data_IF_724488512353
#
_entry.id   IF_724488512353
#
_cell.length_a   1.000
_cell.length_b   1.000
_cell.length_c   1.000
_cell.angle_alpha   90.00
_cell.angle_beta   90.00
_cell.angle_gamma   90.00
#
_symmetry.space_group_name_H-M   'P 1'
#
loop_
_entity.id
_entity.type
_entity.pdbx_description
1 polymer ?
#
# COMPACT_ATOMS: atom_id res chain seq x y z
N UNK A 1 30.41 -2.69 -51.25
CA UNK A 1 31.05 -2.87 -50.30
C UNK A 1 30.93 -2.75 -49.01
N UNK A 2 29.87 -3.32 -48.48
CA UNK A 2 29.33 -2.70 -47.09
C UNK A 2 30.69 -3.56 -45.96
N UNK A 3 31.14 -2.51 -45.50
CA UNK A 3 32.08 -2.78 -44.23
C UNK A 3 31.00 -3.66 -43.45
N UNK A 4 30.83 -4.71 -42.99
CA UNK A 4 29.85 -5.31 -41.97
C UNK A 4 31.02 -5.40 -40.67
N UNK A 5 30.51 -4.57 -39.58
CA UNK A 5 31.34 -4.45 -38.41
C UNK A 5 31.70 -5.71 -38.19
N UNK A 6 33.27 -6.17 -37.98
CA UNK A 6 33.34 -7.42 -37.37
C UNK A 6 33.66 -7.50 -36.33
N UNK A 7 33.33 -6.74 -35.34
CA UNK A 7 33.15 -6.56 -34.07
C UNK A 7 32.11 -6.13 -33.76
N UNK A 8 31.72 -6.87 -32.38
CA UNK A 8 30.38 -6.95 -31.89
C UNK A 8 30.88 -6.28 -29.89
N UNK A 9 30.31 -5.35 -29.64
CA UNK A 9 30.06 -5.12 -28.65
C UNK A 9 29.70 -5.83 -27.39
N UNK A 10 30.39 -6.56 -26.15
CA UNK A 10 29.73 -7.13 -25.28
C UNK A 10 30.11 -6.72 -24.01
N UNK A 11 29.30 -6.42 -23.06
CA UNK A 11 28.95 -5.79 -21.83
C UNK A 11 29.37 -7.49 -20.74
N UNK A 12 30.63 -6.96 -20.41
CA UNK A 12 31.03 -8.29 -19.31
C UNK A 12 31.02 -7.83 -17.84
N UNK A 13 29.80 -8.57 -17.36
CA UNK A 13 30.02 -8.37 -15.94
C UNK A 13 30.51 -9.37 -14.86
N UNK A 14 31.18 -9.28 -14.36
CA UNK A 14 31.82 -10.50 -13.45
C UNK A 14 31.29 -10.75 -11.90
N UNK A 15 31.00 -11.78 -11.45
CA UNK A 15 30.42 -12.05 -10.11
C UNK A 15 31.43 -13.06 -9.70
N UNK A 16 32.28 -12.59 -8.81
CA UNK A 16 33.29 -13.36 -8.12
C UNK A 16 32.25 -14.53 -6.75
N UNK A 17 31.55 -14.20 -6.26
CA UNK A 17 31.02 -14.89 -4.92
C UNK A 17 31.51 -14.41 -3.72
N UNK A 18 32.61 -13.72 -3.88
CA UNK A 18 32.89 -12.98 -2.49
C UNK A 18 32.51 -11.90 -1.69
N UNK A 19 31.68 -11.64 -1.11
CA UNK A 19 31.10 -10.82 -0.31
C UNK A 19 31.44 -9.04 -0.43
N UNK A 20 30.97 -8.14 -0.77
CA UNK A 20 31.10 -7.07 -0.75
C UNK A 20 31.92 -6.25 -2.23
N UNK A 21 32.46 -7.02 -2.57
CA UNK A 21 32.94 -6.17 -3.71
C UNK A 21 31.96 -6.00 -5.06
N UNK A 22 32.26 -4.87 -5.48
CA UNK A 22 31.43 -4.54 -6.69
C UNK A 22 31.46 -5.21 -7.96
N UNK A 23 30.33 -5.63 -8.54
CA UNK A 23 30.25 -6.66 -9.65
C UNK A 23 31.11 -5.62 -10.84
N UNK A 24 32.09 -6.45 -11.08
CA UNK A 24 32.82 -5.50 -11.76
C UNK A 24 32.36 -5.67 -13.64
N UNK A 25 32.33 -4.46 -13.88
CA UNK A 25 31.66 -4.79 -15.17
C UNK A 25 32.72 -4.31 -16.30
N UNK A 26 32.80 -4.58 -17.51
CA UNK A 26 34.02 -4.28 -18.86
C UNK A 26 33.09 -4.24 -19.88
N UNK A 27 33.35 -3.10 -20.83
CA UNK A 27 33.11 -3.11 -22.09
C UNK A 27 34.19 -3.18 -22.93
N UNK A 28 33.88 -4.39 -23.86
CA UNK A 28 34.98 -4.96 -24.93
C UNK A 28 34.01 -4.93 -26.18
N UNK A 29 34.90 -4.38 -27.42
CA UNK A 29 34.40 -5.31 -28.38
C UNK A 29 35.69 -5.89 -29.26
N UNK A 30 34.65 -7.43 -29.61
CA UNK A 30 35.30 -8.16 -29.52
C UNK A 30 34.90 -9.02 -31.05
N UNK A 31 36.26 -9.36 -31.54
CA UNK A 31 35.95 -10.26 -33.07
C UNK A 31 34.73 -11.21 -33.41
N UNK A 32 33.70 -10.84 -33.82
CA UNK A 32 32.89 -11.67 -34.67
C UNK A 32 33.37 -13.52 -34.56
N UNK A 33 34.45 -13.32 -35.31
CA UNK A 33 35.27 -14.41 -35.43
C UNK A 33 35.72 -15.28 -34.27
N UNK A 34 36.22 -14.41 -33.08
CA UNK A 34 37.13 -15.05 -31.78
C UNK A 34 35.67 -15.88 -31.55
N UNK A 35 35.92 -16.90 -30.34
CA UNK A 35 35.48 -17.53 -29.34
C UNK A 35 35.28 -16.86 -28.05
N UNK A 36 34.47 -17.03 -27.25
CA UNK A 36 34.14 -16.61 -25.50
C UNK A 36 35.49 -17.16 -24.84
N UNK A 37 36.32 -18.13 -25.35
CA UNK A 37 37.01 -19.13 -24.39
C UNK A 37 38.46 -17.89 -24.81
N UNK A 38 38.65 -17.91 -26.12
CA UNK A 38 40.28 -16.97 -26.04
C UNK A 38 40.03 -15.86 -25.59
N UNK A 39 39.09 -15.17 -25.39
CA UNK A 39 38.67 -13.55 -24.92
C UNK A 39 38.93 -13.40 -22.88
N UNK A 40 38.09 -14.94 -22.80
CA UNK A 40 37.82 -14.90 -21.01
C UNK A 40 39.26 -14.42 -20.34
N UNK A 41 40.46 -14.95 -20.78
CA UNK A 41 41.70 -14.66 -20.13
C UNK A 41 42.04 -13.37 -20.29
N UNK A 42 41.60 -12.50 -21.19
CA UNK A 42 41.90 -10.42 -21.37
C UNK A 42 41.11 -10.40 -20.76
N UNK A 43 39.28 -10.93 -20.36
CA UNK A 43 38.20 -10.01 -19.97
C UNK A 43 38.46 -10.25 -18.59
N UNK A 44 39.08 -11.24 -18.09
CA UNK A 44 39.65 -11.52 -16.46
C UNK A 44 40.58 -10.58 -16.31
N UNK A 45 41.68 -9.95 -16.80
CA UNK A 45 42.61 -9.77 -16.36
C UNK A 45 42.21 -8.12 -16.51
N UNK A 46 41.67 -8.02 -17.72
CA UNK A 46 41.22 -6.18 -17.74
C UNK A 46 40.36 -5.96 -16.20
N UNK A 47 39.46 -6.80 -16.06
CA UNK A 47 38.40 -6.89 -14.82
C UNK A 47 39.57 -7.21 -13.53
N UNK A 48 40.63 -7.45 -13.43
CA UNK A 48 41.83 -7.94 -12.87
C UNK A 48 40.98 -8.57 -11.53
N UNK A 49 40.07 -9.51 -12.31
CA UNK A 49 39.25 -10.62 -11.73
C UNK A 49 40.38 -11.68 -10.50
N UNK A 50 39.81 -11.72 -9.23
CA UNK A 50 40.35 -12.77 -8.62
C UNK A 50 40.66 -13.97 -8.74
N UNK A 51 41.72 -14.47 -8.88
CA UNK A 51 41.47 -16.19 -9.05
C UNK A 51 41.17 -16.70 -8.23
N UNK A 52 40.36 -17.91 -8.74
CA UNK A 52 39.63 -18.81 -8.35
C UNK A 52 39.64 -20.20 -8.97
N UNK A 53 39.67 -20.91 -7.71
CA UNK A 53 39.93 -22.35 -7.79
C UNK A 53 39.08 -23.14 -8.54
N UNK A 54 38.17 -22.52 -9.03
CA UNK A 54 36.72 -23.25 -10.18
C UNK A 54 36.74 -22.38 -11.50
N UNK A 55 36.49 -23.31 -12.52
CA UNK A 55 36.09 -22.69 -13.55
C UNK A 55 35.50 -21.91 -14.20
N UNK A 56 35.44 -20.26 -14.81
CA UNK A 56 34.07 -19.43 -14.77
C UNK A 56 33.42 -19.90 -15.76
N UNK A 57 32.17 -19.56 -15.66
CA UNK A 57 30.95 -20.26 -16.30
C UNK A 57 30.37 -18.59 -16.83
N UNK A 58 30.44 -18.95 -18.41
CA UNK A 58 29.35 -18.13 -18.98
C UNK A 58 28.00 -17.94 -19.26
N UNK A 59 26.94 -16.87 -18.78
CA UNK A 59 25.96 -16.66 -19.33
C UNK A 59 25.05 -15.56 -19.33
N UNK A 60 23.95 -15.44 -20.36
CA UNK A 60 23.09 -13.99 -20.80
C UNK A 60 22.85 -13.73 -19.66
N UNK A 61 22.32 -12.39 -19.69
CA UNK A 61 21.63 -11.88 -18.64
C UNK A 61 20.58 -12.74 -17.96
N UNK A 62 19.98 -13.11 -18.79
CA UNK A 62 18.93 -14.07 -18.51
C UNK A 62 19.29 -15.68 -17.72
N UNK A 63 20.11 -16.05 -17.71
CA UNK A 63 20.57 -17.26 -17.05
C UNK A 63 21.17 -18.56 -18.06
N UNK A 64 20.77 -18.50 -19.22
CA UNK A 64 21.46 -19.28 -20.39
C UNK A 64 23.07 -19.58 -20.22
N UNK A 65 23.28 -20.57 -20.08
CA UNK A 65 24.49 -21.18 -20.20
C UNK A 65 24.73 -20.66 -21.64
N UNK A 66 26.10 -20.13 -22.49
CA UNK A 66 26.84 -20.35 -23.48
C UNK A 66 27.81 -21.03 -23.36
N UNK A 67 28.02 -21.50 -24.61
CA UNK A 67 28.96 -22.65 -25.36
C UNK A 67 30.43 -21.64 -25.62
N UNK A 68 31.21 -21.86 -24.78
CA UNK A 68 32.41 -21.07 -24.83
C UNK A 68 33.24 -21.34 -25.96
N UNK A 69 33.16 -22.16 -26.95
CA UNK A 69 34.00 -22.81 -27.60
C UNK A 69 33.79 -22.76 -29.33
N UNK A 70 32.03 -21.78 -29.85
CA UNK A 70 31.74 -21.31 -30.66
C UNK A 70 31.81 -20.05 -31.13
N UNK A 71 32.55 -19.44 -32.15
CA UNK A 71 32.16 -17.78 -32.49
C UNK A 71 31.32 -17.19 -32.03
N UNK A 72 31.52 -15.79 -31.78
CA UNK A 72 30.24 -14.91 -31.41
C UNK A 72 29.72 -14.35 -32.40
N UNK A 73 29.84 -15.23 -33.82
CA UNK A 73 29.35 -14.83 -34.91
C UNK A 73 28.10 -15.68 -34.76
N UNK A 74 28.52 -16.92 -34.24
CA UNK A 74 27.21 -18.44 -33.80
C UNK A 74 26.57 -18.29 -33.16
N UNK A 75 26.74 -17.43 -32.12
CA UNK A 75 26.10 -16.80 -30.88
C UNK A 75 24.86 -16.10 -30.92
N UNK A 76 23.97 -16.52 -30.31
CA UNK A 76 22.67 -15.26 -30.33
C UNK A 76 23.02 -14.02 -29.58
N UNK A 77 24.04 -13.89 -29.60
CA UNK A 77 24.58 -12.72 -28.72
C UNK A 77 24.89 -11.38 -30.07
N UNK A 78 24.03 -10.25 -29.24
CA UNK A 78 24.15 -8.86 -30.44
C UNK A 78 24.92 -7.75 -29.73
N UNK A 79 24.74 -6.57 -30.17
CA UNK A 79 25.74 -5.60 -30.15
C UNK A 79 24.99 -4.98 -28.42
N UNK A 80 25.86 -4.74 -27.59
CA UNK A 80 24.87 -4.50 -26.45
C UNK A 80 24.93 -5.36 -25.27
N UNK A 81 25.14 -6.83 -25.49
CA UNK A 81 24.44 -8.01 -24.80
C UNK A 81 25.27 -8.32 -23.45
N UNK A 82 24.58 -8.25 -22.90
CA UNK A 82 25.28 -8.57 -21.37
C UNK A 82 26.07 -10.14 -20.96
N UNK A 83 27.02 -10.42 -20.89
CA UNK A 83 27.76 -11.67 -20.65
C UNK A 83 27.66 -11.91 -18.98
N UNK A 84 26.94 -12.53 -18.27
CA UNK A 84 27.63 -12.95 -16.73
C UNK A 84 28.88 -13.92 -16.45
N UNK A 85 29.73 -13.17 -16.05
CA UNK A 85 30.57 -14.32 -15.58
C UNK A 85 30.45 -14.52 -14.03
N UNK A 86 30.08 -16.01 -13.90
CA UNK A 86 30.26 -16.36 -12.51
C UNK A 86 30.95 -17.97 -11.99
N UNK A 87 31.56 -17.97 -11.04
CA UNK A 87 32.33 -18.93 -10.83
C UNK A 87 31.07 -20.41 -11.29
N UNK A 88 31.84 -21.43 -11.64
CA UNK A 88 30.78 -22.37 -12.06
C UNK A 88 30.27 -23.15 -10.59
N UNK A 89 29.53 -23.26 -9.98
CA UNK A 89 28.79 -24.20 -8.80
C UNK A 89 28.19 -25.20 -9.77
N UNK A 90 28.50 -26.45 -8.68
CA UNK A 90 28.04 -27.52 -9.20
C UNK A 90 26.29 -27.66 -9.01
N UNK A 91 25.54 -27.74 -9.98
CA UNK A 91 23.97 -27.19 -10.03
C UNK A 91 23.90 -28.72 -8.86
N UNK A 92 23.11 -28.52 -8.12
CA UNK A 92 22.93 -29.59 -7.25
C UNK A 92 21.80 -30.24 -8.32
N UNK A 93 22.37 -31.75 -8.78
CA UNK A 93 21.44 -32.66 -9.87
C UNK A 93 19.91 -32.33 -9.51
N UNK A 94 19.27 -32.08 -10.84
CA UNK A 94 17.90 -32.03 -10.17
C UNK A 94 17.21 -32.94 -9.92
N UNK A 95 16.68 -32.96 -8.73
CA UNK A 95 15.87 -34.41 -8.22
C UNK A 95 14.99 -34.35 -8.60
N UNK A 96 14.11 -35.52 -9.98
CA UNK A 96 13.11 -35.47 -10.54
C UNK A 96 12.09 -35.70 -9.45
N UNK A 97 11.64 -34.97 -8.82
CA UNK A 97 10.59 -35.10 -8.24
C UNK A 97 9.14 -35.38 -8.72
N UNK A 98 7.93 -36.25 -7.57
CA UNK A 98 6.93 -36.15 -8.62
C UNK A 98 6.03 -35.41 -8.27
N UNK A 99 4.89 -35.30 -8.57
CA UNK A 99 4.15 -34.09 -8.79
C UNK A 99 3.56 -33.58 -7.52
N UNK A 100 3.90 -34.84 -6.58
CA UNK A 100 2.96 -34.54 -4.77
C UNK A 100 4.18 -34.33 -4.07
N UNK A 101 5.18 -34.71 -4.57
CA UNK A 101 6.56 -34.54 -3.47
C UNK A 101 7.33 -32.77 -3.92
N UNK A 102 6.97 -32.97 -5.29
CA UNK A 102 7.13 -31.56 -5.38
C UNK A 102 6.44 -30.63 -5.00
N UNK A 103 5.17 -30.67 -4.68
CA UNK A 103 4.30 -29.57 -4.02
C UNK A 103 3.99 -29.82 -2.34
N UNK A 104 5.02 -31.04 -1.56
CA UNK A 104 5.13 -30.92 -0.05
C UNK A 104 6.13 -30.47 0.02
N UNK A 105 7.56 -30.43 -0.59
CA UNK A 105 9.04 -29.88 -0.64
C UNK A 105 8.70 -28.30 -0.87
N UNK A 106 7.83 -27.98 -1.71
CA UNK A 106 7.07 -26.41 -1.48
C UNK A 106 7.14 -26.13 -0.35
N UNK A 107 5.89 -26.78 0.24
CA UNK A 107 4.84 -26.60 1.30
C UNK A 107 6.35 -26.36 2.74
N UNK A 108 7.46 -27.50 2.88
CA UNK A 108 8.58 -27.49 3.70
C UNK A 108 9.26 -26.12 4.34
N UNK A 109 9.22 -25.17 3.05
CA UNK A 109 10.08 -23.58 3.29
C UNK A 109 8.70 -22.58 3.57
N UNK A 110 7.31 -23.21 4.02
CA UNK A 110 5.94 -22.26 4.75
C UNK A 110 6.35 -22.51 5.85
N UNK A 111 6.75 -21.63 6.67
CA UNK A 111 6.55 -21.31 8.05
C UNK A 111 5.20 -21.07 8.89
N UNK A 112 4.32 -22.35 8.33
CA UNK A 112 2.94 -22.57 8.78
C UNK A 112 2.52 -22.67 10.52
N UNK A 113 3.26 -22.48 11.08
CA UNK A 113 3.18 -22.82 12.58
C UNK A 113 3.27 -21.10 13.01
N UNK A 114 3.63 -20.42 12.41
CA UNK A 114 3.52 -18.67 12.59
C UNK A 114 1.88 -18.26 12.28
N UNK A 115 1.51 -18.32 11.05
CA UNK A 115 0.33 -18.13 10.72
C UNK A 115 -1.44 -18.73 11.32
N UNK A 116 -0.73 -19.87 12.09
CA UNK A 116 -2.13 -20.37 12.55
C UNK A 116 -1.78 -19.71 14.00
N UNK A 117 -0.46 -19.45 14.95
CA UNK A 117 -0.54 -18.97 15.84
C UNK A 117 -1.32 -16.95 15.54
N UNK A 118 -0.77 -16.67 14.50
CA UNK A 118 -1.90 -15.24 13.98
C UNK A 118 -3.36 -15.29 14.27
N UNK A 119 -3.76 -16.36 13.71
CA UNK A 119 -4.99 -16.92 13.67
C UNK A 119 -5.97 -17.14 14.36
N UNK A 120 -5.06 -18.22 15.88
CA UNK A 120 -5.42 -18.65 17.03
C UNK A 120 -5.11 -17.26 17.62
N UNK A 121 -4.31 -16.24 17.66
CA UNK A 121 -4.73 -15.24 18.54
C UNK A 121 -5.49 -13.86 17.88
N UNK A 122 -6.09 -13.96 16.85
CA UNK A 122 -7.01 -13.42 16.39
C UNK A 122 -8.81 -13.98 16.73
N UNK A 123 -8.66 -14.79 16.84
CA UNK A 123 -10.04 -15.88 17.00
C UNK A 123 -9.59 -15.38 18.37
N UNK A 124 -8.93 -15.85 19.40
CA UNK A 124 -9.04 -15.76 20.61
C UNK A 124 -9.22 -14.45 21.33
N UNK A 125 -8.66 -13.36 20.27
CA UNK A 125 -9.39 -11.74 21.00
C UNK A 125 -10.64 -11.95 20.52
N UNK A 126 -11.17 -12.02 19.63
CA UNK A 126 -12.61 -11.71 19.18
C UNK A 126 -13.42 -12.80 20.08
N UNK A 127 -13.17 -13.81 20.37
CA UNK A 127 -14.02 -14.96 21.70
C UNK A 127 -14.06 -14.46 22.98
N UNK A 128 -12.44 -12.94 23.42
CA UNK A 128 -12.61 -12.63 24.75
C UNK A 128 -13.59 -11.38 24.32
N UNK A 129 -13.55 -10.60 23.30
CA UNK A 129 -14.85 -9.70 23.13
C UNK A 129 -16.34 -10.15 22.58
N UNK A 130 -16.10 -11.11 22.43
CA UNK A 130 -17.72 -11.59 22.38
C UNK A 130 -18.18 -12.66 23.59
N UNK A 131 -17.04 -13.09 24.22
CA UNK A 131 -17.72 -13.26 25.89
C UNK A 131 -17.95 -11.73 26.78
N UNK A 132 -17.25 -10.97 26.81
CA UNK A 132 -17.21 -9.64 27.73
C UNK A 132 -18.60 -8.96 26.87
N UNK A 133 -19.01 -8.81 25.57
CA UNK A 133 -19.99 -8.54 25.00
C UNK A 133 -21.45 -8.54 25.25
N UNK A 134 -21.28 -10.46 25.30
CA UNK A 134 -22.42 -11.62 25.62
C UNK A 134 -22.74 -11.75 26.39
N UNK A 135 -21.83 -11.31 27.77
CA UNK A 135 -21.98 -11.66 29.35
C UNK A 135 -23.17 -11.17 29.41
N UNK A 136 -23.90 -11.46 30.76
CA UNK A 136 -25.14 -11.38 31.50
C UNK A 136 -24.81 -10.43 32.38
N UNK A 137 -23.23 -10.02 32.70
CA UNK A 137 -23.25 -9.28 33.66
C UNK A 137 -23.45 -7.98 33.74
N UNK A 138 -24.26 -7.18 34.58
CA UNK A 138 -24.25 -5.59 34.38
C UNK A 138 -22.90 -4.51 33.59
N UNK A 139 -21.94 -5.07 33.46
CA UNK A 139 -20.98 -4.07 33.16
C UNK A 139 -21.02 -2.89 32.29
N UNK A 140 -21.16 -1.89 31.90
CA UNK A 140 -21.53 -0.91 30.74
C UNK A 140 -20.32 -1.63 29.94
N UNK A 141 -21.09 -1.68 28.39
CA UNK A 141 -20.06 -1.31 27.37
C UNK A 141 -18.79 -1.18 27.18
N UNK A 142 -18.59 0.40 27.61
CA UNK A 142 -17.58 0.82 27.91
C UNK A 142 -16.27 0.34 28.51
N UNK A 143 -16.97 -0.60 29.53
CA UNK A 143 -16.19 -0.60 30.56
C UNK A 143 -15.77 -2.34 29.63
N UNK A 144 -16.60 -2.91 29.43
CA UNK A 144 -16.14 -4.38 28.57
C UNK A 144 -15.17 -3.85 27.61
N UNK A 145 -15.65 -2.92 26.88
CA UNK A 145 -14.39 -2.86 25.54
C UNK A 145 -12.95 -2.22 26.48
N UNK A 146 -12.97 -1.57 27.04
CA UNK A 146 -11.85 -0.83 27.77
C UNK A 146 -11.08 -2.31 28.61
N UNK A 147 -11.65 -3.32 29.01
CA UNK A 147 -11.28 -4.60 29.50
C UNK A 147 -11.04 -5.63 28.44
N UNK A 148 -11.21 -5.56 27.19
CA UNK A 148 -10.96 -6.64 26.40
C UNK A 148 -9.43 -5.74 25.59
N UNK A 149 -9.61 -4.59 25.36
CA UNK A 149 -8.21 -3.57 24.72
C UNK A 149 -7.14 -3.99 25.94
N UNK A 150 -7.41 -3.87 27.23
CA UNK A 150 -6.32 -3.83 28.39
C UNK A 150 -5.57 -5.36 28.47
N UNK A 151 -6.80 -6.50 28.33
CA UNK A 151 -6.02 -7.84 27.93
C UNK A 151 -5.55 -8.41 26.83
N UNK A 152 -5.74 -7.49 25.47
CA UNK A 152 -5.32 -7.59 24.59
C UNK A 152 -4.00 -7.04 24.16
N UNK A 153 -3.86 -5.28 25.09
CA UNK A 153 -2.07 -4.88 24.90
C UNK A 153 -1.31 -5.74 25.99
N UNK A 154 -2.26 -6.34 27.21
CA UNK A 154 -1.18 -7.32 28.11
C UNK A 154 -1.04 -8.12 26.56
N UNK A 155 -1.30 -9.34 26.00
CA UNK A 155 -0.89 -10.35 24.93
C UNK A 155 0.04 -9.87 24.30
N UNK A 156 -0.42 -8.64 23.43
CA UNK A 156 0.81 -7.92 22.86
C UNK A 156 2.02 -7.63 23.34
N UNK A 157 1.79 -7.18 24.84
CA UNK A 157 3.08 -7.30 25.88
C UNK A 157 3.53 -8.63 26.23
N UNK A 158 2.93 -9.70 25.88
CA UNK A 158 4.04 -10.70 25.57
C UNK A 158 4.66 -11.13 24.24
N UNK A 159 3.76 -11.27 23.38
CA UNK A 159 3.68 -11.59 21.89
C UNK A 159 3.47 -10.44 20.93
N UNK A 160 4.16 -9.44 20.65
CA UNK A 160 3.73 -8.37 20.01
C UNK A 160 3.82 -8.90 18.60
N UNK A 161 2.47 -8.89 17.89
CA UNK A 161 1.58 -8.97 17.05
C UNK A 161 1.03 -7.95 16.06
N UNK A 162 1.29 -7.82 14.81
CA UNK A 162 0.96 -7.00 14.07
C UNK A 162 -0.83 -6.70 14.13
N UNK A 163 -1.40 -8.11 14.04
CA UNK A 163 -2.91 -8.27 14.17
C UNK A 163 -3.87 -7.93 15.09
N UNK A 164 -2.80 -7.71 16.29
CA UNK A 164 -3.90 -7.22 17.67
C UNK A 164 -3.62 -5.78 17.69
N UNK A 165 -2.80 -5.35 17.52
CA UNK A 165 -2.75 -3.70 17.39
C UNK A 165 -4.42 -3.08 16.49
N UNK A 166 -4.16 -3.33 15.80
CA UNK A 166 -5.50 -2.90 14.96
C UNK A 166 -6.78 -2.80 16.31
N UNK A 167 -7.09 -3.96 16.80
CA UNK A 167 -8.05 -4.72 17.94
C UNK A 167 -7.63 -3.61 19.50
N UNK A 168 -6.52 -3.93 19.57
CA UNK A 168 -6.41 -2.67 20.90
C UNK A 168 -6.50 -1.27 20.87
N UNK A 169 -6.32 -1.09 19.41
CA UNK A 169 -6.90 0.51 19.01
C UNK A 169 -8.15 0.71 19.08
N UNK A 170 -9.13 -0.36 18.23
CA UNK A 170 -10.02 -0.06 18.22
C UNK A 170 -11.03 -0.38 19.54
N UNK A 171 -10.75 -0.74 20.36
CA UNK A 171 -11.48 -1.23 21.80
C UNK A 171 -10.96 0.01 22.77
N UNK A 172 -9.85 0.36 22.57
CA UNK A 172 -9.36 1.73 23.50
C UNK A 172 -10.16 2.97 23.02
N UNK A 173 -10.07 3.02 21.93
CA UNK A 173 -10.33 4.09 21.05
C UNK A 173 -12.51 4.29 21.33
N UNK A 174 -13.04 2.73 20.77
CA UNK A 174 -14.48 2.58 21.19
C UNK A 174 -14.98 3.13 22.12
N UNK A 175 -14.36 2.44 23.71
CA UNK A 175 -14.37 2.27 25.09
C UNK A 175 -14.27 4.07 25.19
N UNK A 176 -13.46 4.72 25.20
CA UNK A 176 -13.49 6.32 25.62
C UNK A 176 -14.20 7.00 24.76
N UNK A 177 -14.37 6.67 23.68
CA UNK A 177 -16.05 7.55 22.76
C UNK A 177 -17.19 7.24 24.11
N UNK A 178 -17.35 5.95 24.24
CA UNK A 178 -18.83 5.47 24.27
C UNK A 178 -18.50 5.90 26.03
N UNK A 179 -17.28 6.13 26.35
CA UNK A 179 -17.66 6.46 28.09
C UNK A 179 -17.64 7.94 27.91
N UNK A 180 -16.92 8.94 27.30
CA UNK A 180 -17.11 10.79 27.06
C UNK A 180 -18.30 11.00 26.66
N UNK A 181 -18.81 10.21 25.56
CA UNK A 181 -20.32 10.36 24.68
C UNK A 181 -21.75 10.25 25.84
N UNK A 182 -21.28 9.71 27.00
CA UNK A 182 -22.09 9.27 27.98
C UNK A 182 -23.48 8.90 27.70
N UNK A 183 -23.61 8.91 26.58
CA UNK A 183 -25.34 7.96 26.12
C UNK A 183 -26.07 9.70 24.91
N UNK A 184 -25.26 10.59 25.58
CA UNK A 184 -25.90 11.84 25.07
C UNK A 184 -25.20 12.26 23.29
N UNK A 185 -26.29 12.33 22.89
CA UNK A 185 -25.70 13.18 21.26
C UNK A 185 -25.20 14.52 21.20
N UNK A 186 -25.48 15.27 21.93
CA UNK A 186 -24.27 16.59 22.28
C UNK A 186 -22.76 16.32 22.30
N UNK A 187 -22.67 15.25 22.96
CA UNK A 187 -21.18 14.88 23.38
C UNK A 187 -20.38 13.92 21.93
N UNK A 188 -21.48 13.58 21.34
CA UNK A 188 -20.70 12.68 20.09
C UNK A 188 -19.24 12.89 19.62
N UNK A 189 -19.54 14.06 19.56
CA UNK A 189 -17.81 14.90 19.02
C UNK A 189 -16.94 14.67 19.92
N UNK A 190 -17.08 15.19 21.07
CA UNK A 190 -16.13 14.35 22.48
C UNK A 190 -15.61 13.61 22.46
N UNK A 191 -16.86 12.54 22.05
CA UNK A 191 -16.47 10.84 22.21
C UNK A 191 -15.37 10.65 21.58
N UNK A 192 -16.17 10.88 19.99
CA UNK A 192 -14.75 10.44 18.67
C UNK A 192 -13.30 11.30 18.87
N UNK A 193 -13.39 12.49 19.26
CA UNK A 193 -11.70 13.32 19.52
C UNK A 193 -11.00 12.25 20.96
N UNK A 194 -12.01 11.72 21.90
CA UNK A 194 -11.28 11.00 23.19
C UNK A 194 -11.36 9.83 22.40
N UNK A 195 -11.57 9.47 21.35
CA UNK A 195 -11.48 7.81 20.85
C UNK A 195 -10.48 7.84 20.21
N UNK A 196 -10.07 8.78 19.07
CA UNK A 196 -8.56 9.15 18.31
C UNK A 196 -7.52 9.61 19.42
N UNK A 197 -7.91 10.13 20.26
CA UNK A 197 -6.53 10.39 21.21
C UNK A 197 -6.13 9.34 22.05
N UNK A 198 -7.05 8.75 22.56
CA UNK A 198 -6.86 7.31 23.15
C UNK A 198 -6.15 6.27 22.20
N UNK A 199 -6.87 6.20 20.88
CA UNK A 199 -6.16 5.47 20.10
C UNK A 199 -4.67 5.18 19.66
N UNK A 200 -4.63 7.04 19.36
CA UNK A 200 -2.88 7.38 19.33
C UNK A 200 -2.22 6.85 20.42
N UNK A 201 -2.79 7.38 21.38
CA UNK A 201 -1.69 7.10 22.42
C UNK A 201 -1.79 5.41 22.22
N UNK A 202 -2.84 4.27 22.24
CA UNK A 202 -2.79 3.00 22.12
C UNK A 202 -1.46 2.39 21.25
N UNK A 203 -1.66 3.22 20.21
CA UNK A 203 -0.74 2.69 18.30
C UNK A 203 0.79 3.46 19.37
N UNK A 204 1.24 4.46 19.98
CA UNK A 204 2.51 5.01 20.41
C UNK A 204 2.82 4.04 21.59
N UNK A 205 2.26 3.18 22.44
CA UNK A 205 2.50 2.05 23.34
C UNK A 205 2.72 0.95 22.68
N UNK A 206 2.38 0.55 21.93
CA UNK A 206 2.31 -0.57 21.30
C UNK A 206 3.40 -0.48 20.16
N UNK A 207 4.07 0.91 19.58
CA UNK A 207 5.12 1.01 19.01
C UNK A 207 6.51 0.91 19.79
N UNK A 208 6.22 1.46 20.78
CA UNK A 208 7.09 1.26 22.02
C UNK A 208 7.44 -0.14 22.76
N UNK A 209 6.76 -0.96 23.01
CA UNK A 209 6.64 -2.16 22.90
C UNK A 209 7.29 -2.61 21.71
N UNK A 210 6.66 -2.60 20.96
CA UNK A 210 7.50 -3.77 19.56
C UNK A 210 9.00 -2.74 19.44
N UNK A 211 9.50 -1.45 19.90
CA UNK A 211 11.13 -1.12 19.85
C UNK A 211 11.59 -2.03 20.63
N UNK A 212 11.27 -2.04 21.97
CA UNK A 212 12.32 -2.65 23.04
C UNK A 212 12.03 -4.25 23.06
N UNK A 213 11.33 -4.76 22.34
CA UNK A 213 11.19 -6.31 21.95
C UNK A 213 11.81 -6.79 20.53
N UNK A 214 12.13 -5.88 19.29
CA UNK A 214 12.36 -6.19 18.54
C UNK A 214 13.93 -6.49 18.42
N UNK A 215 14.56 -8.13 18.21
CA UNK A 215 16.22 -8.13 18.14
C UNK A 215 16.46 -7.77 17.01
N UNK A 216 17.37 -6.55 17.49
CA UNK A 216 17.68 -5.28 16.74
C UNK A 216 18.93 -6.29 15.53
N UNK A 217 18.62 -6.72 14.50
CA UNK A 217 19.81 -7.04 13.51
C UNK A 217 20.50 -5.99 12.80
N UNK A 218 21.66 -6.33 13.10
CA UNK A 218 22.83 -5.33 12.64
C UNK A 218 23.15 -4.46 12.16
N UNK A 219 22.18 -4.21 10.82
CA UNK A 219 21.38 -3.33 9.84
C UNK A 219 20.23 -2.34 9.92
N UNK A 220 19.10 -2.94 10.73
CA UNK A 220 18.00 -1.96 11.33
C UNK A 220 18.44 -1.29 12.65
N UNK A 221 19.34 -2.03 13.17
CA UNK A 221 19.79 -1.56 14.66
C UNK A 221 20.64 -0.22 14.14
N UNK A 222 21.51 -0.29 13.05
CA UNK A 222 22.17 0.93 12.42
C UNK A 222 21.41 2.14 12.10
N UNK A 223 20.27 1.84 11.41
CA UNK A 223 19.46 2.81 10.92
C UNK A 223 18.12 3.27 11.97
N UNK A 224 18.39 2.77 13.11
CA UNK A 224 16.97 3.06 14.26
C UNK A 224 15.90 2.16 13.83
N UNK A 225 15.47 1.60 13.12
CA UNK A 225 13.90 0.79 12.67
C UNK A 225 14.12 -0.29 13.59
N UNK A 226 13.42 -0.33 14.60
CA UNK A 226 13.28 -1.26 15.51
C UNK A 226 12.28 -1.99 15.77
N UNK A 227 11.89 -2.43 14.41
CA UNK A 227 10.09 -2.47 14.38
C UNK A 227 9.86 -3.35 12.94
N UNK A 228 9.60 -4.51 13.06
CA UNK A 228 9.46 -5.80 12.03
C UNK A 228 8.47 -4.55 10.72
N UNK A 229 8.99 -5.15 9.61
CA UNK A 229 7.97 -4.16 8.59
C UNK A 229 6.56 -4.00 8.33
N UNK A 230 6.21 -5.79 8.53
CA UNK A 230 4.56 -5.75 8.78
C UNK A 230 3.89 -5.08 10.00
N UNK A 231 4.77 -4.76 11.02
CA UNK A 231 4.00 -3.86 12.35
C UNK A 231 4.55 -2.58 12.05
N UNK A 232 5.40 -2.26 11.45
CA UNK A 232 5.06 -0.57 10.98
C UNK A 232 3.93 -0.63 10.06
N UNK A 233 3.70 -1.42 8.78
CA UNK A 233 2.17 -1.17 8.00
C UNK A 233 1.28 -0.90 8.88
N UNK A 234 0.93 -1.88 10.11
CA UNK A 234 -0.26 -1.86 10.75
C UNK A 234 -0.30 -0.47 11.83
N UNK A 235 0.92 -0.09 12.29
CA UNK A 235 0.82 1.07 12.98
C UNK A 235 0.85 2.19 12.13
N UNK A 236 0.90 2.10 10.60
CA UNK A 236 0.62 3.47 9.60
C UNK A 236 -0.83 3.26 9.45
N UNK A 237 -1.22 2.14 9.02
CA UNK A 237 -2.60 1.50 9.02
C UNK A 237 -3.73 2.42 10.47
N UNK A 238 -3.18 1.87 10.90
CA UNK A 238 -4.20 2.46 12.59
C UNK A 238 -3.87 3.97 12.35
N UNK A 239 -2.80 4.35 12.10
CA UNK A 239 -2.60 5.87 12.57
C UNK A 239 -3.35 6.41 11.72
N UNK A 240 -3.21 6.13 10.24
CA UNK A 240 -4.21 6.69 8.87
C UNK A 240 -5.50 6.60 9.46
N UNK A 241 -6.40 5.50 10.11
CA UNK A 241 -7.51 5.59 10.19
C UNK A 241 -7.90 6.21 11.25
N UNK A 242 -7.21 6.94 12.32
CA UNK A 242 -7.09 7.65 13.30
C UNK A 242 -7.46 8.85 13.08
N UNK A 243 -6.13 9.78 11.93
CA UNK A 243 -6.42 11.08 11.15
C UNK A 243 -7.49 11.29 10.45
N UNK A 244 -8.30 10.18 9.77
CA UNK A 244 -9.13 10.41 8.70
C UNK A 244 -10.56 10.30 9.87
N UNK A 245 -10.54 9.64 10.76
CA UNK A 245 -11.58 9.98 12.22
C UNK A 245 -11.52 11.61 12.63
N UNK A 246 -10.59 12.26 12.51
CA UNK A 246 -10.45 14.02 13.12
C UNK A 246 -10.87 14.15 12.04
N UNK A 247 -10.49 14.04 11.01
CA UNK A 247 -11.05 15.19 9.93
C UNK A 247 -12.58 15.20 9.59
N UNK A 248 -13.15 14.40 10.12
CA UNK A 248 -14.62 13.78 9.95
C UNK A 248 -15.48 14.75 11.03
N UNK A 249 -14.32 14.88 12.46
CA UNK A 249 -14.84 16.17 13.51
C UNK A 249 -15.67 17.14 13.16
N UNK A 250 -15.00 18.30 12.46
CA UNK A 250 -15.65 19.55 12.06
C UNK A 250 -17.16 18.96 11.62
N UNK A 251 -17.50 18.33 10.98
CA UNK A 251 -18.99 17.90 10.57
C UNK A 251 -20.09 17.73 11.75
N UNK A 252 -19.46 17.25 12.89
CA UNK A 252 -20.25 17.17 14.54
C UNK A 252 -20.40 18.29 14.57
N UNK A 253 -19.28 19.13 14.92
CA UNK A 253 -19.91 20.66 15.33
C UNK A 253 -20.42 21.49 14.80
N UNK A 254 -20.32 21.41 13.29
CA UNK A 254 -21.44 22.19 12.73
C UNK A 254 -22.61 21.80 12.77
N UNK A 255 -22.82 20.58 13.20
CA UNK A 255 -24.11 19.68 13.22
C UNK A 255 -24.57 20.11 14.86
N UNK A 256 -23.75 20.30 15.53
CA UNK A 256 -24.22 20.26 17.21
C UNK A 256 -25.30 20.62 17.96
N UNK A 257 -25.23 22.24 16.79
CA UNK A 257 -26.93 23.05 17.21
C UNK A 257 -28.26 22.62 16.43
N UNK A 258 -28.17 21.03 15.81
CA UNK A 258 -29.59 21.07 15.26
C UNK A 258 -30.34 19.88 15.80
N UNK A 259 -31.02 20.25 16.72
CA UNK A 259 -31.20 19.13 17.37
C UNK A 259 -32.44 18.14 16.65
N UNK A 260 -32.82 18.89 15.71
CA UNK A 260 -33.71 17.69 14.86
C UNK A 260 -33.41 16.42 14.31
N UNK A 261 -31.59 16.09 14.41
CA UNK A 261 -31.06 15.31 13.44
C UNK A 261 -29.60 14.67 14.23
N UNK A 262 -29.71 14.13 15.51
CA UNK A 262 -28.40 14.08 16.28
C UNK A 262 -27.61 12.90 15.89
N UNK A 263 -27.60 12.05 15.00
CA UNK A 263 -27.22 11.75 14.05
C UNK A 263 -26.84 11.69 12.33
N UNK A 264 -27.60 13.39 12.28
CA UNK A 264 -27.32 13.24 10.89
C UNK A 264 -25.68 13.43 10.44
N UNK A 265 -25.17 14.00 11.14
CA UNK A 265 -23.56 14.83 11.45
C UNK A 265 -22.59 13.56 10.85
N UNK A 266 -22.94 12.64 11.03
CA UNK A 266 -22.61 11.01 10.75
C UNK A 266 -22.12 10.79 9.52
N UNK A 267 -23.27 11.53 8.64
CA UNK A 267 -23.22 11.53 7.00
C UNK A 267 -22.32 12.52 6.49
N UNK A 268 -22.50 13.54 7.05
CA UNK A 268 -21.19 15.07 6.81
C UNK A 268 -19.56 14.42 7.03
N UNK A 269 -19.31 13.26 8.37
CA UNK A 269 -18.48 13.30 8.32
C UNK A 269 -17.69 12.07 8.01
N UNK A 270 -18.58 11.43 7.33
CA UNK A 270 -18.38 9.94 6.12
C UNK A 270 -17.35 10.87 5.18
N UNK A 271 -18.53 11.61 4.13
CA UNK A 271 -18.05 12.51 3.22
C UNK A 271 -16.94 13.37 3.75
N UNK A 272 -16.93 13.99 4.61
CA UNK A 272 -15.31 14.92 5.16
C UNK A 272 -13.88 13.93 5.02
N UNK A 273 -14.17 12.55 5.49
CA UNK A 273 -13.43 11.83 6.17
C UNK A 273 -12.96 10.64 4.63
N UNK A 274 -13.89 10.69 3.45
CA UNK A 274 -13.48 10.05 2.67
C UNK A 274 -12.79 11.25 1.43
N UNK A 275 -13.00 12.13 1.83
CA UNK A 275 -12.45 13.25 1.25
C UNK A 275 -10.84 13.39 1.41
N UNK A 276 -10.58 13.81 2.64
CA UNK A 276 -9.53 13.76 3.46
C UNK A 276 -8.67 12.56 3.07
N UNK A 277 -9.01 11.34 2.98
CA UNK A 277 -8.89 10.10 2.69
C UNK A 277 -7.88 10.14 0.94
N UNK A 278 -9.30 10.70 0.02
CA UNK A 278 -8.20 11.00 -1.12
C UNK A 278 -7.39 11.81 -1.08
N UNK A 279 -7.46 13.28 -0.64
CA UNK A 279 -6.10 13.87 -0.37
C UNK A 279 -5.21 13.36 0.17
N UNK A 280 -5.00 12.53 0.93
CA UNK A 280 -4.18 12.16 1.71
C UNK A 280 -3.60 10.44 0.92
N UNK A 281 -4.37 9.82 0.05
CA UNK A 281 -4.09 9.00 -0.95
C UNK A 281 -3.04 10.18 -1.80
N UNK A 282 -3.25 11.01 -2.33
CA UNK A 282 -2.66 11.92 -3.55
C UNK A 282 -1.25 12.06 -2.60
N UNK A 283 -1.39 12.89 -1.43
CA UNK A 283 0.13 12.72 -0.64
C UNK A 283 0.48 11.88 -0.32
N UNK A 284 0.44 10.29 0.11
CA UNK A 284 1.11 9.63 0.20
C UNK A 284 2.25 9.10 -0.31
N UNK A 285 2.33 9.22 -1.28
CA UNK A 285 4.04 8.78 -1.69
C UNK A 285 5.00 9.93 -1.05
N UNK A 286 4.99 11.16 -0.93
CA UNK A 286 5.61 12.56 -0.22
C UNK A 286 5.72 11.70 1.03
N UNK A 287 4.49 11.66 1.47
CA UNK A 287 4.43 11.47 3.44
C UNK A 287 5.68 10.10 3.41
N UNK A 288 4.79 8.98 2.45
CA UNK A 288 5.99 7.78 2.61
C UNK A 288 7.11 7.80 2.17
N UNK A 289 7.94 8.20 1.54
CA UNK A 289 9.16 9.19 1.24
C UNK A 289 9.66 9.78 2.14
N UNK A 290 9.15 11.11 2.31
CA UNK A 290 9.58 11.43 4.24
C UNK A 290 9.90 10.28 5.09
N UNK A 291 8.60 9.74 5.89
CA UNK A 291 8.81 8.81 6.72
C UNK A 291 9.74 8.06 6.40
N UNK A 292 10.43 7.56 5.40
CA UNK A 292 11.01 6.44 4.71
C UNK A 292 12.63 7.05 4.83
N UNK A 293 12.48 8.04 5.22
CA UNK A 293 14.13 9.10 5.37
C UNK A 293 15.16 9.47 4.02
N UNK A 294 13.97 9.06 3.00
CA UNK A 294 14.44 9.49 1.52
C UNK A 294 14.64 11.46 1.29
N UNK A 295 15.81 11.15 1.34
CA UNK A 295 16.25 12.98 0.79
C UNK A 295 15.46 13.25 -0.59
N UNK A 296 15.64 14.43 -0.69
CA UNK A 296 14.75 14.77 -2.38
C UNK A 296 16.03 15.02 -3.10
N UNK A 297 16.61 14.26 -3.89
CA UNK A 297 17.42 14.69 -4.60
C UNK A 297 17.83 16.92 -4.96
N UNK A 298 19.20 16.85 -4.41
CA UNK A 298 19.31 18.42 -4.59
C UNK A 298 19.43 18.27 -6.29
N UNK A 299 19.21 19.64 -6.74
CA UNK A 299 19.50 19.59 -8.20
C UNK A 299 20.56 20.56 -8.29
N UNK A 300 21.89 20.35 -8.86
CA UNK A 300 22.70 21.66 -8.71
C UNK A 300 22.09 22.51 -9.66
N UNK A 301 22.42 23.40 -9.18
CA UNK A 301 22.53 24.59 -10.01
C UNK A 301 23.46 24.94 -11.65
N UNK A 302 23.43 25.55 -12.29
CA UNK A 302 23.90 25.60 -13.66
C UNK A 302 25.19 26.03 -13.46
N UNK A 303 26.01 25.51 -13.48
CA UNK A 303 27.73 25.46 -13.70
C UNK A 303 28.08 24.74 -12.03
N UNK A 304 27.56 23.98 -11.11
CA UNK A 304 27.55 23.36 -10.32
C UNK A 304 28.16 22.06 -10.51
N UNK A 305 29.24 21.55 -9.98
CA UNK A 305 29.95 20.46 -10.42
C UNK A 305 29.09 19.05 -9.91
N UNK A 306 28.78 18.22 -11.01
CA UNK A 306 27.81 16.96 -10.79
C UNK A 306 28.04 15.98 -9.91
N UNK A 307 29.93 15.71 -9.73
CA UNK A 307 29.87 15.20 -9.04
C UNK A 307 30.48 15.30 -7.25
N UNK A 308 29.51 16.38 -6.93
CA UNK A 308 29.62 17.30 -5.46
C UNK A 308 28.37 16.69 -4.55
N UNK A 309 27.51 15.45 -5.23
CA UNK A 309 25.75 15.27 -4.74
C UNK A 309 25.83 13.72 -4.79
N UNK A 310 27.02 12.95 -5.30
CA UNK A 310 26.43 11.60 -5.15
C UNK A 310 27.28 11.58 -3.37
N UNK A 311 26.04 12.17 -2.48
CA UNK A 311 26.53 11.36 -1.06
C UNK A 311 27.28 9.89 -1.05
N UNK A 312 27.81 9.86 0.02
CA UNK A 312 28.39 8.67 0.14
C UNK A 312 27.75 7.85 1.38
N UNK A 313 26.39 7.45 0.48
CA UNK A 313 25.20 6.76 0.74
C UNK A 313 25.16 5.62 0.55
N UNK A 314 25.71 4.46 1.36
CA UNK A 314 25.94 3.26 0.31
C UNK A 314 24.84 2.38 0.32
N UNK A 315 24.54 1.92 -1.03
CA UNK A 315 23.06 1.69 -1.87
C UNK A 315 22.19 0.53 -0.91
N UNK A 316 22.91 -0.26 0.42
CA UNK A 316 22.21 -0.60 1.11
C UNK A 316 21.20 0.04 1.84
N UNK A 317 21.93 1.04 2.36
CA UNK A 317 21.29 2.07 3.36
C UNK A 317 19.58 2.46 2.49
N UNK A 318 19.95 2.73 0.93
CA UNK A 318 18.91 3.88 -0.12
C UNK A 318 18.05 2.80 0.01
N UNK A 319 18.72 1.36 -0.60
CA UNK A 319 17.59 0.42 -0.72
C UNK A 319 16.53 -0.03 0.73
N UNK A 320 17.09 -0.18 1.84
CA UNK A 320 16.30 -0.06 3.47
C UNK A 320 15.02 1.26 3.37
N UNK A 321 15.70 2.10 3.21
CA UNK A 321 15.10 3.23 3.10
C UNK A 321 13.94 3.40 2.06
N UNK A 322 13.99 3.41 1.03
CA UNK A 322 13.23 2.80 -0.05
C UNK A 322 12.02 1.46 0.21
N UNK A 323 12.67 0.34 0.87
CA UNK A 323 11.67 -0.64 1.31
C UNK A 323 10.70 -0.42 2.63
N UNK A 324 11.39 0.28 3.23
CA UNK A 324 10.26 1.00 4.26
C UNK A 324 10.07 2.32 4.00
N UNK A 325 9.70 3.31 2.88
CA UNK A 325 9.00 3.75 2.22
C UNK A 325 7.71 3.44 1.24
N UNK A 326 7.84 1.77 1.27
CA UNK A 326 7.29 1.33 0.28
C UNK A 326 6.42 0.63 1.48
N UNK A 327 6.93 0.32 2.89
CA UNK A 327 6.03 -0.28 3.70
C UNK A 327 5.42 0.59 4.52
N UNK A 328 5.31 2.08 4.50
CA UNK A 328 4.65 3.28 4.68
C UNK A 328 3.36 3.22 4.21
N UNK A 329 3.39 3.37 2.70
CA UNK A 329 2.75 3.52 1.90
C UNK A 329 1.59 2.89 1.64
N UNK A 330 2.45 1.36 1.47
CA UNK A 330 0.76 0.53 1.55
C UNK A 330 0.30 0.32 2.85
N UNK A 331 1.10 1.14 4.28
CA UNK A 331 0.10 1.07 5.47
C UNK A 331 -0.78 2.58 5.46
N UNK A 332 -0.56 2.96 4.46
CA UNK A 332 -1.03 4.31 4.79
C UNK A 332 -2.68 3.75 3.90
N UNK A 333 -2.09 3.08 2.69
CA UNK A 333 -3.56 2.61 1.85
C UNK A 333 -4.45 1.49 2.41
N UNK A 334 -3.89 0.40 3.50
CA UNK A 334 -4.56 0.08 4.31
C UNK A 334 -5.61 0.34 5.13
N UNK A 335 -4.93 1.65 5.72
CA UNK A 335 -6.06 2.69 6.40
C UNK A 335 -6.98 3.41 6.02
N UNK A 336 -7.01 3.79 4.75
CA UNK A 336 -7.74 4.63 3.98
C UNK A 336 -8.64 3.33 3.59
N UNK A 337 -8.63 2.31 3.23
CA UNK A 337 -9.06 1.43 3.14
C UNK A 337 -10.05 0.81 4.36
N UNK A 338 -9.38 0.70 5.25
CA UNK A 338 -10.34 -0.02 6.24
C UNK A 338 -10.90 1.46 6.81
N UNK A 339 -11.03 3.09 6.81
CA UNK A 339 -11.87 3.72 7.37
C UNK A 339 -12.82 4.18 5.97
N UNK A 340 -12.34 4.18 4.20
CA UNK A 340 -13.51 4.40 3.46
C UNK A 340 -14.76 3.10 3.07
N UNK A 341 -14.03 2.24 3.11
CA UNK A 341 -15.34 0.73 3.05
C UNK A 341 -16.45 0.92 4.13
N UNK A 342 -16.11 1.45 5.41
CA UNK A 342 -17.31 1.53 6.34
C UNK A 342 -17.88 2.57 6.06
N UNK A 343 -17.27 4.15 5.80
CA UNK A 343 -17.34 5.43 5.62
C UNK A 343 -18.57 5.43 4.07
N UNK A 344 -18.40 4.47 3.27
CA UNK A 344 -19.22 4.20 1.88
C UNK A 344 -20.60 3.11 2.00
N UNK A 345 -20.02 2.35 2.60
CA UNK A 345 -21.64 1.52 3.20
C UNK A 345 -22.13 2.54 3.81
N UNK A 346 -21.50 3.53 5.22
CA UNK A 346 -22.68 4.13 5.84
C UNK A 346 -23.29 5.25 4.65
N UNK A 347 -22.73 5.99 4.27
CA UNK A 347 -22.81 7.01 2.96
C UNK A 347 -24.48 6.31 2.46
N UNK A 348 -24.02 5.20 2.14
CA UNK A 348 -24.94 4.08 1.10
C UNK A 348 -26.16 3.91 1.84
N UNK A 349 -26.11 3.40 3.06
CA UNK A 349 -27.26 3.60 3.84
C UNK A 349 -28.17 4.38 4.99
N UNK A 350 -27.30 5.35 4.70
CA UNK A 350 -28.29 6.97 5.05
C UNK A 350 -28.73 7.54 3.76
N UNK A 351 -28.79 7.35 2.55
CA UNK A 351 -29.27 7.43 1.32
C UNK A 351 -31.01 6.98 1.47
N UNK A 352 -31.20 5.56 2.36
CA UNK A 352 -32.38 5.13 2.00
C UNK A 352 -33.32 5.85 2.70
N UNK A 353 -34.14 5.88 2.36
CA UNK A 353 -35.49 6.13 3.09
C UNK A 353 -36.30 6.36 4.18
N UNK A 354 -35.67 4.56 4.80
CA UNK A 354 -35.80 3.82 5.97
C UNK A 354 -34.97 4.51 6.85
N UNK A 355 -33.97 4.93 6.88
CA UNK A 355 -32.66 4.95 7.84
C UNK A 355 -32.51 6.66 7.64
N UNK A 356 -33.06 7.48 6.89
CA UNK A 356 -32.63 8.87 6.58
C UNK A 356 -32.42 10.06 7.30
N UNK A 357 -30.83 9.98 7.71
CA UNK A 357 -31.11 11.41 8.54
C UNK A 357 -30.03 12.42 7.77
N UNK A 358 -31.32 13.65 7.03
CA UNK A 358 -31.13 14.79 5.87
C UNK A 358 -29.61 14.07 4.96
N UNK A 359 -30.37 12.73 4.40
CA UNK A 359 -28.40 12.60 3.66
C UNK A 359 -29.54 13.13 2.39
N UNK A 360 -28.87 13.95 1.25
CA UNK A 360 -28.84 14.09 -0.33
C UNK A 360 -28.44 12.63 -1.37
N UNK A 361 -29.82 12.29 -1.60
CA UNK A 361 -29.29 10.86 -2.44
C UNK A 361 -28.33 11.53 -3.45
N UNK A 362 -28.77 12.17 -4.23
CA UNK A 362 -28.27 12.86 -5.26
C UNK A 362 -27.01 13.06 -4.63
N UNK A 363 -26.44 13.96 -4.05
CA UNK A 363 -25.08 14.29 -3.57
C UNK A 363 -24.04 13.22 -3.34
N UNK A 364 -24.89 12.03 -2.43
CA UNK A 364 -24.02 10.66 -2.44
C UNK A 364 -23.99 10.07 -3.15
N UNK A 365 -24.76 9.43 -4.23
CA UNK A 365 -24.40 8.99 -5.08
C UNK A 365 -23.74 9.81 -6.46
N UNK A 366 -23.25 11.11 -7.04
CA UNK A 366 -22.53 11.36 -7.58
C UNK A 366 -20.90 11.45 -6.97
N UNK A 367 -20.75 11.59 -5.41
CA UNK A 367 -19.71 11.45 -4.94
C UNK A 367 -19.24 10.00 -5.13
N UNK A 368 -20.02 9.47 -4.68
CA UNK A 368 -19.81 7.85 -4.98
C UNK A 368 -18.94 7.44 -6.29
N UNK A 369 -19.59 8.27 -7.44
CA UNK A 369 -19.39 8.11 -8.82
C UNK A 369 -17.73 8.71 -8.87
N UNK A 370 -17.63 10.07 -8.26
CA UNK A 370 -16.14 10.82 -8.18
C UNK A 370 -15.18 9.90 -7.77
N UNK A 371 -15.37 9.63 -6.38
CA UNK A 371 -14.10 8.61 -6.00
C UNK A 371 -13.97 7.48 -6.22
N UNK A 372 -15.11 6.61 -6.70
CA UNK A 372 -15.45 5.48 -7.65
C UNK A 372 -14.02 5.65 -8.99
N UNK A 373 -14.48 6.50 -9.53
CA UNK A 373 -13.60 6.30 -10.68
C UNK A 373 -12.43 7.18 -10.53
N UNK A 374 -12.35 8.38 -9.77
CA UNK A 374 -10.94 8.73 -8.83
C UNK A 374 -9.92 7.34 -8.67
N UNK A 375 -10.56 6.13 -7.72
CA UNK A 375 -9.82 5.80 -7.03
C UNK A 375 -9.47 4.19 -7.90
N UNK A 376 -9.82 3.88 -8.78
CA UNK A 376 -10.28 2.64 -9.96
C UNK A 376 -8.79 3.58 -10.87
N UNK A 377 -9.11 4.61 -11.84
CA UNK A 377 -8.03 5.09 -12.22
C UNK A 377 -7.02 5.21 -11.88
N UNK A 378 -6.74 5.71 -10.43
CA UNK A 378 -5.88 5.75 -9.53
C UNK A 378 -4.75 4.30 -9.33
N UNK A 379 -5.64 3.41 -9.10
CA UNK A 379 -5.24 2.00 -8.48
C UNK A 379 -4.21 1.51 -9.95
N UNK A 380 -4.71 2.14 -10.87
CA UNK A 380 -3.76 1.13 -12.14
C UNK A 380 -2.16 1.91 -12.19
N UNK A 381 -1.93 2.89 -11.94
CA UNK A 381 -0.61 3.52 -11.14
C UNK A 381 0.64 2.71 -10.41
N UNK A 382 0.01 2.47 -9.52
CA UNK A 382 0.69 1.50 -8.35
C UNK A 382 1.13 0.44 -8.79
N UNK A 383 2.70 0.23 -8.55
CA UNK A 383 2.92 -1.40 -8.54
C UNK A 383 3.28 -2.74 -7.53
N UNK A 384 2.47 -1.54 -6.48
CA UNK A 384 2.19 -2.73 -5.42
C UNK A 384 1.37 -3.22 -5.08
N UNK A 385 0.82 -4.88 -5.19
CA UNK A 385 -0.54 -5.45 -5.09
C UNK A 385 -1.19 -4.78 -3.76
N UNK A 386 -0.78 -4.58 -2.66
CA UNK A 386 -1.37 -4.49 -1.47
C UNK A 386 -2.17 -3.17 -2.32
N UNK A 387 -1.62 -2.04 -2.47
CA UNK A 387 -2.04 -0.41 -3.20
C UNK A 387 -2.97 -0.29 -3.84
N UNK A 388 -3.14 -1.55 -5.12
CA UNK A 388 -3.50 -1.34 -5.99
C UNK A 388 -5.38 -2.26 -5.88
N UNK A 389 -5.15 -3.16 -4.56
CA UNK A 389 -6.29 -3.98 -4.14
C UNK A 389 -6.78 -2.88 -2.86
N UNK A 390 -6.23 -2.06 -2.41
CA UNK A 390 -6.58 -1.33 -1.25
C UNK A 390 -7.34 0.17 -2.01
N UNK A 391 -6.75 0.36 -3.11
CA UNK A 391 -7.91 1.12 -3.97
C UNK A 391 -8.73 0.87 -4.95
N UNK A 392 -8.65 -0.15 -5.17
CA UNK A 392 -9.60 -1.00 -6.23
C UNK A 392 -11.00 -1.38 -5.06
N UNK A 393 -10.90 -1.50 -3.86
CA UNK A 393 -11.80 -2.26 -2.85
C UNK A 393 -12.23 -0.41 -2.33
N UNK A 394 -11.70 0.58 -2.11
CA UNK A 394 -12.77 1.11 -1.61
C UNK A 394 -13.39 2.33 -3.05
N UNK A 395 -12.64 2.27 -4.47
CA UNK A 395 -13.22 2.37 -5.62
C UNK A 395 -14.57 1.50 -6.16
N UNK A 396 -14.90 0.09 -5.13
CA UNK A 396 -15.89 -0.58 -5.43
C UNK A 396 -16.73 -0.54 -4.16
N UNK A 397 -16.37 -0.33 -3.09
CA UNK A 397 -17.64 0.84 -2.35
C UNK A 397 -17.81 2.07 -2.27
N UNK A 398 -17.27 3.01 -3.57
CA UNK A 398 -17.80 3.73 -3.60
C UNK A 398 -18.79 3.72 -4.60
N UNK A 399 -18.63 2.86 -5.72
CA UNK A 399 -19.86 2.09 -6.80
C UNK A 399 -20.75 1.90 -6.15
N UNK A 400 -20.56 0.82 -5.27
CA UNK A 400 -21.81 0.38 -4.59
C UNK A 400 -22.77 1.46 -4.01
N UNK A 401 -21.81 1.90 -3.27
CA UNK A 401 -22.79 3.58 -2.51
C UNK A 401 -23.09 4.31 -3.62
N UNK A 402 -22.62 4.29 -4.74
CA UNK A 402 -23.48 5.11 -5.89
C UNK A 402 -24.55 4.57 -6.44
N UNK A 403 -24.69 2.87 -6.34
CA UNK A 403 -25.97 2.28 -6.76
C UNK A 403 -26.95 2.34 -6.04
N UNK A 404 -26.47 2.49 -4.79
CA UNK A 404 -27.57 1.89 -3.89
C UNK A 404 -28.53 3.50 -3.85
N UNK A 405 -27.62 4.56 -3.44
CA UNK A 405 -27.62 6.15 -3.25
C UNK A 405 -28.55 6.45 -4.74
N UNK A 406 -28.16 6.14 -5.72
CA UNK A 406 -29.08 6.06 -6.70
C UNK A 406 -30.14 5.74 -7.05
N UNK A 407 -30.36 4.67 -6.78
CA UNK A 407 -31.54 3.60 -6.54
C UNK A 407 -32.58 4.82 -5.86
N UNK A 408 -31.90 4.80 -4.79
CA UNK A 408 -32.85 5.66 -3.41
C UNK A 408 -33.05 7.08 -3.83
N UNK A 409 -32.12 7.68 -4.97
CA UNK A 409 -32.32 9.46 -5.27
C UNK A 409 -33.67 9.34 -6.05
N UNK A 410 -34.71 8.42 -6.53
CA UNK A 410 -35.64 8.80 -7.50
C UNK A 410 -35.68 9.73 -8.22
N UNK A 411 -33.90 9.92 -9.15
CA UNK A 411 -33.97 10.73 -10.38
C UNK A 411 -33.32 9.65 -11.41
N UNK A 412 -33.72 9.64 -12.61
CA UNK A 412 -33.40 8.58 -13.50
C UNK A 412 -32.25 8.98 -14.08
N UNK A 413 -31.75 10.17 -13.90
CA UNK A 413 -30.31 10.52 -14.97
C UNK A 413 -29.18 9.77 -13.81
N UNK A 414 -29.16 10.00 -12.53
CA UNK A 414 -28.21 9.17 -11.35
C UNK A 414 -28.46 7.90 -11.41
N UNK A 415 -29.47 7.35 -11.65
CA UNK A 415 -30.18 5.78 -12.05
C UNK A 415 -29.03 5.25 -13.25
N UNK A 416 -29.61 5.61 -14.20
CA UNK A 416 -28.61 5.39 -15.61
C UNK A 416 -27.09 5.48 -15.48
N UNK A 417 -26.71 6.92 -14.65
CA UNK A 417 -25.27 6.56 -14.42
C UNK A 417 -24.58 5.40 -13.74
N UNK A 418 -25.38 5.27 -12.62
CA UNK A 418 -25.04 4.41 -11.98
C UNK A 418 -24.68 2.89 -12.46
N UNK A 419 -26.55 2.17 -13.81
CA UNK A 419 -25.79 1.73 -14.18
C UNK A 419 -24.97 1.33 -15.18
N UNK A 420 -24.22 2.68 -16.18
CA UNK A 420 -23.34 2.41 -16.97
C UNK A 420 -21.90 2.23 -16.34
N UNK A 421 -21.78 2.75 -14.65
CA UNK A 421 -20.10 2.52 -14.31
C UNK A 421 -20.58 0.98 -13.45
N UNK A 422 -21.47 0.65 -12.88
CA UNK A 422 -21.69 -0.87 -12.84
C UNK A 422 -21.86 -2.21 -13.68
N UNK A 423 -22.34 -1.64 -15.24
CA UNK A 423 -21.90 -2.20 -16.47
C UNK A 423 -20.59 -2.83 -16.78
N UNK A 424 -19.86 -1.37 -16.64
CA UNK A 424 -18.86 -1.41 -17.58
C UNK A 424 -17.95 -1.91 -16.43
N UNK A 425 -18.11 -1.79 -15.16
CA UNK A 425 -16.89 -2.76 -14.03
C UNK A 425 -17.37 -3.98 -13.99
N UNK A 426 -18.96 -4.56 -14.97
CA UNK A 426 -19.21 -5.93 -14.80
C UNK A 426 -18.56 -6.63 -16.60
N UNK A 427 -18.76 -5.78 -16.92
CA UNK A 427 -17.83 -6.42 -18.43
C UNK A 427 -16.29 -6.08 -18.17
N UNK A 428 -15.45 -5.82 -17.32
CA UNK A 428 -13.93 -5.41 -17.26
C UNK A 428 -13.16 -6.85 -17.58
N UNK A 429 -13.46 -7.90 -17.42
CA UNK A 429 -13.06 -8.86 -18.14
C UNK A 429 -13.11 -9.02 -20.09
N UNK A 430 -14.12 -8.32 -20.32
CA UNK A 430 -14.37 -8.07 -21.84
C UNK A 430 -13.09 -7.00 -22.66
N UNK A 431 -12.87 -6.25 -21.27
CA UNK A 431 -11.79 -5.03 -22.12
C UNK A 431 -10.60 -4.60 -21.33
N UNK A 432 -10.23 -5.50 -20.77
CA UNK A 432 -9.02 -5.23 -19.56
C UNK A 432 -8.14 -5.90 -20.59
N UNK A 433 -7.83 -6.85 -21.10
CA UNK A 433 -6.75 -6.59 -22.04
C UNK A 433 -6.50 -6.13 -23.45
N UNK A 434 -7.52 -5.19 -23.62
CA UNK A 434 -7.15 -3.58 -24.62
C UNK A 434 -6.58 -3.04 -24.08
N UNK A 435 -6.68 -3.02 -22.58
CA UNK A 435 -5.91 -1.71 -22.00
C UNK A 435 -4.43 -1.26 -21.94
N UNK A 436 -3.64 -2.37 -22.23
CA UNK A 436 -2.08 -2.33 -22.64
C UNK A 436 -1.83 -1.80 -24.05
N UNK A 437 -2.70 -1.54 -24.85
CA UNK A 437 -2.91 -1.41 -26.48
C UNK A 437 -3.48 0.11 -26.62
N UNK A 438 -3.80 0.99 -25.31
CA UNK A 438 -4.17 2.32 -25.47
C UNK A 438 -3.19 3.36 -26.29
N UNK A 439 -3.80 4.17 -27.03
CA UNK A 439 -3.20 5.26 -27.04
C UNK A 439 -2.80 5.95 -26.55
N UNK A 440 -1.88 6.71 -26.81
CA UNK A 440 -0.77 8.01 -25.63
C UNK A 440 -1.93 8.95 -25.34
N UNK A 441 -2.69 9.09 -26.29
CA UNK A 441 -3.61 10.37 -26.37
C UNK A 441 -5.37 9.79 -25.71
N UNK A 442 -5.41 8.37 -25.45
CA UNK A 442 -6.57 8.23 -24.69
C UNK A 442 -6.03 8.13 -23.45
N UNK A 443 -4.59 7.56 -22.71
CA UNK A 443 -4.25 7.68 -21.57
C UNK A 443 -4.83 9.19 -20.75
N UNK A 444 -4.39 10.08 -21.96
CA UNK A 444 -4.01 11.53 -21.20
C UNK A 444 -5.49 11.81 -20.92
N UNK A 445 -6.84 11.87 -21.80
CA UNK A 445 -7.85 11.90 -21.59
C UNK A 445 -8.33 11.17 -19.97
N UNK A 446 -8.01 10.03 -19.79
CA UNK A 446 -7.99 9.13 -19.03
C UNK A 446 -7.50 10.24 -17.58
N UNK A 447 -5.98 10.34 -17.29
CA UNK A 447 -5.83 11.01 -16.25
C UNK A 447 -6.72 12.07 -16.46
N UNK A 448 -6.70 13.22 -17.17
CA UNK A 448 -7.83 13.88 -17.04
C UNK A 448 -8.95 14.21 -16.36
N UNK A 449 -9.70 13.11 -16.50
CA UNK A 449 -10.62 12.62 -15.78
C UNK A 449 -10.82 11.85 -14.19
N UNK A 450 -9.58 11.32 -14.05
CA UNK A 450 -9.26 11.26 -12.79
C UNK A 450 -8.78 12.53 -12.11
N UNK A 451 -8.54 13.13 -12.31
CA UNK A 451 -8.40 14.67 -11.87
C UNK A 451 -9.21 15.33 -11.77
N UNK A 452 -10.12 15.49 -12.83
CA UNK A 452 -11.87 16.17 -12.24
C UNK A 452 -12.57 15.36 -11.66
N UNK A 453 -12.61 13.96 -11.63
CA UNK A 453 -13.08 13.33 -10.81
C UNK A 453 -12.87 13.73 -9.59
N UNK A 454 -11.62 14.00 -9.18
CA UNK A 454 -11.02 14.52 -7.37
C UNK A 454 -10.99 15.94 -7.37
N UNK A 455 -11.41 16.62 -8.62
CA UNK A 455 -12.24 17.93 -7.91
C UNK A 455 -13.35 18.28 -7.56
N UNK A 456 -14.31 17.46 -8.35
CA UNK A 456 -15.25 17.63 -7.93
C UNK A 456 -15.74 16.74 -6.79
N UNK A 457 -14.68 15.26 -5.77
CA UNK A 457 -15.52 15.23 -4.85
C UNK A 457 -15.63 16.46 -3.84
N UNK A 458 -14.72 17.44 -3.73
CA UNK A 458 -14.66 18.60 -2.86
C UNK A 458 -16.09 19.19 -2.51
N UNK A 459 -16.57 19.65 -3.64
CA UNK A 459 -17.85 20.30 -3.60
C UNK A 459 -19.12 19.63 -3.29
N UNK A 460 -19.15 17.83 -3.87
CA UNK A 460 -20.03 17.28 -3.28
C UNK A 460 -20.13 16.87 -1.88
N UNK A 461 -18.90 16.67 -1.44
CA UNK A 461 -18.95 16.50 0.10
C UNK A 461 -19.17 17.65 0.76
N UNK A 462 -18.83 18.95 0.26
CA UNK A 462 -19.09 20.19 0.59
C UNK A 462 -21.01 19.86 0.48
N UNK A 463 -21.38 19.79 -0.39
CA UNK A 463 -23.02 19.65 -0.31
C UNK A 463 -23.14 18.47 0.25
N UNK A 464 -22.98 17.24 0.38
CA UNK A 464 -23.02 16.22 1.46
C UNK A 464 -23.28 16.46 2.73
N UNK A 465 -22.05 17.20 3.25
CA UNK A 465 -22.21 18.12 4.48
C UNK A 465 -22.77 18.88 4.81
N UNK A 466 -23.99 19.89 3.93
CA UNK A 466 -24.91 20.64 3.88
C UNK A 466 -24.66 21.99 4.24
N UNK A 467 -23.10 21.96 3.85
CA UNK A 467 -22.59 23.33 3.90
C UNK A 467 -22.95 24.46 2.89
N UNK A 468 -23.53 24.48 2.27
CA UNK A 468 -24.05 25.39 1.03
C UNK A 468 -26.03 25.12 1.44
N UNK A 469 -26.68 24.74 2.00
CA UNK A 469 -27.93 24.51 3.01
C UNK A 469 -27.89 25.85 3.58
N UNK A 470 -26.99 25.65 4.95
CA UNK A 470 -26.52 26.58 5.69
C UNK A 470 -26.24 28.23 5.50
N UNK A 471 -25.08 28.37 4.37
CA UNK A 471 -24.95 29.36 4.00
C UNK A 471 -25.65 29.86 3.31
N UNK A 472 -26.71 29.07 3.15
CA UNK A 472 -27.95 29.87 2.22
C UNK A 472 -29.26 30.31 3.00
N UNK A 473 -28.85 29.61 4.59
CA UNK A 473 -30.01 30.17 5.63
C UNK A 473 -31.42 29.69 5.17
N UNK A 474 -31.16 28.40 4.18
CA UNK A 474 -32.12 27.09 4.52
C UNK A 474 -31.50 25.64 5.52
N UNK A 475 -31.86 26.35 7.06
CA UNK A 475 -31.52 25.67 8.24
C UNK A 475 -32.96 24.57 8.12
N UNK A 476 -33.02 23.60 7.39
CA UNK A 476 -33.85 22.20 7.28
C UNK A 476 -33.54 21.44 8.91
#
# INVERSE_FOLDING_TARGET
MNVVDQDIRLHFRIHSGRSEDSARAIDMSIPNSASLHEVLAEVLELAHAPSISVPWQMTTAAGVELDTNIAIAQTDLEHGSIVMLRPRRPTPVPVLRDSAEAVSALGGHLTAVRWTALAASFSGAIGCCALLLLSPTPLPLAASLGIAGLMLLAAYVFAPNALLLPMIVAFVAFSSAIVVTGGRAHDAVLGVLAGVCSGFIAVLLCWFIACRRSPATTLEAKQGWHVTPVMRRSITACATVLLLFMAGTPAGWMYQRYESAPHGWWVGASALGTLAAVVLGITAPLLAAKLGGLSVPHVPTAGEDLATEDQDTAPDVLQAQAQAARVFFDGIHLGILSFCVPAFAWLALSSSPAIAFNAHPISTACLGAAVSLAMILHAHRHQSPTTVWCTWLVGMAALLSLAIAGANSGHWAVLVLAGIMCGAAALAPAWSNRLRALSPTTVVWLERFETASVCLAVPLTLQVLGLFGMLRGYAG
#
